data_IF_669245647086
#
_entry.id   IF_669245647086
#
_cell.length_a   1.000
_cell.length_b   1.000
_cell.length_c   1.000
_cell.angle_alpha   90.00
_cell.angle_beta   90.00
_cell.angle_gamma   90.00
#
_symmetry.space_group_name_H-M   'P 1'
#
loop_
_entity.id
_entity.type
_entity.pdbx_description
1 polymer ?
#
# COMPACT_ATOMS: atom_id res chain seq x y z
N UNK A 1 -12.03 32.22 -52.61
CA UNK A 1 -12.16 30.64 -52.18
C UNK A 1 -11.11 30.29 -51.66
N UNK A 2 -10.82 30.42 -50.94
CA UNK A 2 -9.38 29.47 -50.39
C UNK A 2 -8.76 30.66 -48.61
N UNK A 3 -8.72 29.82 -47.97
CA UNK A 3 -8.02 30.19 -46.02
C UNK A 3 -9.63 30.47 -44.96
N UNK A 4 -10.41 29.28 -45.09
CA UNK A 4 -10.82 29.60 -43.31
C UNK A 4 -11.12 28.25 -43.25
N UNK A 5 -10.86 26.90 -43.83
CA UNK A 5 -10.81 25.89 -43.21
C UNK A 5 -9.54 24.94 -42.65
N UNK A 6 -9.16 25.70 -41.81
CA UNK A 6 -7.40 25.14 -41.15
C UNK A 6 -7.61 25.30 -39.64
N UNK A 7 -8.65 26.23 -39.18
CA UNK A 7 -7.94 26.90 -37.24
C UNK A 7 -9.51 26.48 -37.05
N UNK A 8 -10.28 24.93 -37.00
CA UNK A 8 -11.56 24.92 -35.82
C UNK A 8 -11.39 23.18 -35.81
N UNK A 9 -9.94 22.61 -35.93
CA UNK A 9 -9.97 21.30 -35.24
C UNK A 9 -9.02 21.29 -33.67
N UNK A 10 -8.64 22.29 -33.51
CA UNK A 10 -7.54 22.72 -31.89
C UNK A 10 -8.56 22.75 -30.82
N UNK A 11 -9.44 23.50 -31.29
CA UNK A 11 -10.79 23.76 -30.27
C UNK A 11 -11.73 22.41 -29.82
N UNK A 12 -11.80 21.07 -30.36
CA UNK A 12 -12.75 20.36 -30.43
C UNK A 12 -11.79 18.97 -29.56
N UNK A 13 -10.71 19.70 -28.50
CA UNK A 13 -10.37 18.35 -27.62
C UNK A 13 -10.42 19.21 -25.97
N UNK A 14 -12.29 18.83 -25.51
CA UNK A 14 -11.98 19.77 -24.21
C UNK A 14 -12.40 18.20 -23.74
N UNK A 15 -11.45 17.94 -22.60
CA UNK A 15 -11.77 17.36 -21.59
C UNK A 15 -11.94 15.62 -21.83
N UNK A 16 -10.23 15.04 -21.64
CA UNK A 16 -10.54 13.64 -21.62
C UNK A 16 -9.32 12.97 -20.94
N UNK A 17 -8.63 14.33 -19.93
CA UNK A 17 -7.42 13.80 -19.19
C UNK A 17 -7.97 13.45 -17.80
N UNK A 18 -8.57 12.52 -17.91
CA UNK A 18 -9.35 12.05 -16.43
C UNK A 18 -8.06 11.26 -16.00
N UNK A 19 -7.50 12.04 -14.70
CA UNK A 19 -6.45 11.17 -13.97
C UNK A 19 -7.78 10.60 -12.75
N UNK A 20 -8.29 9.70 -13.18
CA UNK A 20 -9.48 9.40 -12.19
C UNK A 20 -9.38 8.11 -11.94
N UNK A 21 -9.30 7.52 -10.11
CA UNK A 21 -9.26 6.76 -9.75
C UNK A 21 -10.39 5.92 -9.78
N UNK A 22 -10.86 4.94 -10.69
CA UNK A 22 -12.59 3.77 -11.20
C UNK A 22 -12.05 2.89 -9.30
N UNK A 23 -12.87 3.62 -8.17
CA UNK A 23 -12.98 2.28 -7.19
C UNK A 23 -14.05 1.94 -6.81
N UNK A 24 -14.47 0.13 -7.71
CA UNK A 24 -15.52 0.01 -7.50
C UNK A 24 -16.55 0.60 -8.42
N UNK A 25 -17.28 0.99 -8.17
CA UNK A 25 -18.52 1.82 -9.11
C UNK A 25 -18.14 3.57 -8.78
N UNK A 26 -17.18 4.52 -8.27
CA UNK A 26 -17.21 5.53 -7.89
C UNK A 26 -15.81 5.73 -8.39
N UNK A 27 -15.55 6.43 -9.11
CA UNK A 27 -14.72 7.44 -9.91
C UNK A 27 -14.24 9.06 -9.12
N UNK A 28 -13.17 8.52 -8.26
CA UNK A 28 -12.17 9.70 -7.54
C UNK A 28 -11.22 10.03 -8.23
N UNK A 29 -10.97 11.77 -8.05
CA UNK A 29 -10.02 12.62 -8.00
C UNK A 29 -8.96 12.58 -7.54
N UNK A 30 -9.35 12.30 -5.86
CA UNK A 30 -8.44 11.79 -5.14
C UNK A 30 -7.70 13.17 -4.25
N UNK A 31 -8.72 13.96 -4.41
CA UNK A 31 -9.44 15.37 -3.42
C UNK A 31 -10.31 14.94 -2.47
N UNK A 32 -11.08 14.59 -2.89
CA UNK A 32 -12.41 14.10 -1.71
C UNK A 32 -12.39 14.69 -0.52
N UNK A 33 -11.72 13.85 0.19
CA UNK A 33 -11.22 14.18 1.42
C UNK A 33 -10.59 15.69 2.52
N UNK A 34 -10.06 16.09 1.65
CA UNK A 34 -9.25 17.77 1.70
C UNK A 34 -10.60 18.41 2.15
N UNK A 35 -10.38 18.98 3.04
CA UNK A 35 -11.16 20.04 3.80
C UNK A 35 -9.93 21.62 3.65
N UNK A 36 -10.61 22.27 2.60
CA UNK A 36 -9.66 23.33 2.82
C UNK A 36 -9.98 24.54 3.89
N UNK A 37 -10.71 24.42 4.77
CA UNK A 37 -10.48 25.59 5.94
C UNK A 37 -10.31 24.45 7.12
N UNK A 38 -9.31 23.31 7.25
CA UNK A 38 -8.72 22.74 8.36
C UNK A 38 -7.17 22.84 7.93
N UNK A 39 -6.28 22.46 8.46
CA UNK A 39 -5.08 22.33 8.92
C UNK A 39 -4.45 20.73 8.77
N UNK A 40 -3.20 20.74 7.92
CA UNK A 40 -3.14 19.70 8.34
C UNK A 40 -1.89 19.44 8.39
N UNK A 41 -1.15 18.41 9.01
CA UNK A 41 0.34 17.61 9.33
C UNK A 41 0.49 16.63 8.80
N UNK A 42 1.92 16.69 8.11
CA UNK A 42 2.20 15.86 7.35
C UNK A 42 2.85 14.70 7.96
N UNK A 43 2.68 13.17 8.58
CA UNK A 43 3.71 12.40 9.12
C UNK A 43 3.98 11.25 7.99
N UNK A 44 5.39 11.13 7.50
CA UNK A 44 6.21 10.06 6.50
C UNK A 44 5.92 8.87 7.97
N UNK A 45 5.68 7.49 7.61
CA UNK A 45 5.37 6.30 7.64
C UNK A 45 6.42 5.21 6.48
N UNK A 46 7.80 5.31 7.03
CA UNK A 46 8.78 3.95 6.40
C UNK A 46 8.32 3.05 6.60
N UNK A 47 7.68 2.77 7.62
CA UNK A 47 8.12 1.14 8.23
C UNK A 47 6.08 0.77 8.67
N UNK A 48 5.89 -0.63 8.60
CA UNK A 48 4.60 -0.89 9.07
C UNK A 48 4.67 -1.35 10.35
N UNK A 49 3.69 -0.32 11.49
CA UNK A 49 3.71 -0.44 13.14
C UNK A 49 2.98 0.29 14.04
N UNK A 50 3.15 0.63 14.75
CA UNK A 50 2.16 1.18 15.84
C UNK A 50 3.44 2.36 16.27
N UNK A 51 2.52 3.50 15.49
CA UNK A 51 3.19 4.71 16.00
C UNK A 51 3.03 5.81 17.22
N UNK A 52 3.39 6.13 17.93
CA UNK A 52 2.92 7.17 18.74
C UNK A 52 3.09 8.40 18.94
N UNK A 53 2.61 9.27 18.68
CA UNK A 53 3.02 11.05 18.60
C UNK A 53 2.55 11.72 20.09
N UNK A 54 3.77 12.28 20.61
CA UNK A 54 3.53 12.93 22.26
C UNK A 54 3.41 13.95 21.77
N UNK A 55 2.45 14.64 22.53
CA UNK A 55 1.52 16.01 22.84
C UNK A 55 2.99 16.78 22.93
N UNK A 56 4.34 16.34 23.59
CA UNK A 56 5.63 17.39 23.38
C UNK A 56 6.17 17.39 22.04
N UNK A 57 6.14 16.31 21.10
CA UNK A 57 5.97 16.06 19.42
C UNK A 57 5.38 16.81 18.56
N UNK A 58 4.21 16.94 19.23
CA UNK A 58 3.14 17.73 18.16
C UNK A 58 2.98 19.18 18.65
N UNK A 59 3.38 19.43 19.38
CA UNK A 59 3.51 20.76 20.10
C UNK A 59 4.89 21.62 19.38
N UNK A 60 5.99 20.71 19.33
CA UNK A 60 7.36 20.72 18.71
C UNK A 60 7.37 20.84 17.32
N UNK A 61 5.99 20.38 16.44
CA UNK A 61 5.47 20.03 14.78
C UNK A 61 4.89 21.38 14.74
N UNK A 62 4.22 22.08 15.43
CA UNK A 62 3.10 23.24 15.40
C UNK A 62 1.82 22.73 15.60
N UNK A 63 1.43 21.98 16.36
CA UNK A 63 0.44 21.28 16.39
C UNK A 63 -0.31 21.93 17.59
N UNK A 64 -1.76 23.01 17.47
CA UNK A 64 -1.68 23.88 18.83
C UNK A 64 -2.37 22.49 19.65
N UNK A 65 -1.88 21.63 20.05
CA UNK A 65 -3.03 20.72 21.16
C UNK A 65 -3.49 21.58 22.29
N UNK A 66 -3.17 22.52 22.71
CA UNK A 66 -3.74 23.30 23.98
C UNK A 66 -4.93 23.69 23.52
N UNK A 67 -5.63 23.45 22.20
CA UNK A 67 -6.78 24.40 22.15
C UNK A 67 -7.54 23.67 21.09
N UNK A 68 -7.04 21.78 21.18
CA UNK A 68 -8.24 21.50 20.61
C UNK A 68 -8.55 20.44 21.17
N UNK A 69 -9.43 20.16 21.07
CA UNK A 69 -10.52 18.97 21.92
C UNK A 69 -9.48 17.26 21.46
N UNK A 70 -9.63 16.39 22.32
CA UNK A 70 -9.19 14.92 22.15
C UNK A 70 -9.92 14.39 21.01
N UNK A 71 -11.39 14.98 21.31
CA UNK A 71 -12.15 14.12 20.05
C UNK A 71 -12.36 15.08 18.99
N UNK A 72 -11.48 16.31 18.28
CA UNK A 72 -11.69 16.30 17.15
C UNK A 72 -10.53 16.09 16.31
N UNK A 73 -9.22 15.55 16.38
CA UNK A 73 -8.57 14.87 16.23
C UNK A 73 -8.67 13.97 15.00
N UNK A 74 -8.36 13.83 13.64
CA UNK A 74 -8.54 13.00 12.30
C UNK A 74 -7.50 12.90 12.04
N UNK A 75 -6.99 11.34 11.61
CA UNK A 75 -5.98 10.84 10.78
C UNK A 75 -6.55 10.55 9.45
N UNK A 76 -5.73 11.03 8.29
CA UNK A 76 -6.28 10.52 7.08
C UNK A 76 -4.78 10.00 6.07
N UNK A 77 -5.21 8.54 5.76
CA UNK A 77 -4.34 7.95 4.64
C UNK A 77 -4.89 7.33 3.47
N UNK A 78 -4.38 7.70 2.26
CA UNK A 78 -5.01 7.44 1.01
C UNK A 78 -6.14 7.96 0.91
N UNK A 79 -6.81 9.23 1.44
CA UNK A 79 -7.82 9.58 1.27
C UNK A 79 -9.02 9.25 2.01
N UNK A 80 -8.54 8.56 3.34
CA UNK A 80 -9.56 7.93 3.96
C UNK A 80 -9.58 8.12 5.35
N UNK A 81 -9.79 8.11 6.71
CA UNK A 81 -10.03 8.63 7.74
C UNK A 81 -9.45 6.90 8.29
N UNK A 82 -8.61 7.15 9.12
CA UNK A 82 -7.73 5.97 9.97
C UNK A 82 -7.81 6.06 11.22
N UNK A 83 -8.43 4.40 11.86
CA UNK A 83 -8.52 4.90 14.02
C UNK A 83 -7.22 5.62 14.39
N UNK A 84 -7.43 6.51 15.59
CA UNK A 84 -6.80 6.65 16.06
C UNK A 84 -6.99 6.56 17.82
N UNK A 85 -6.20 6.63 18.46
CA UNK A 85 -6.06 6.47 20.13
C UNK A 85 -5.49 7.67 20.43
N UNK A 86 -6.47 8.24 21.62
CA UNK A 86 -5.69 9.98 22.02
C UNK A 86 -6.00 9.51 23.49
N UNK A 87 -4.99 9.73 24.27
CA UNK A 87 -4.73 9.47 25.53
C UNK A 87 -5.29 10.24 26.43
N UNK A 88 -5.66 11.22 25.83
CA UNK A 88 -6.44 12.68 26.81
C UNK A 88 -8.25 12.54 26.66
N UNK A 89 -9.10 12.90 27.97
CA UNK A 89 -10.36 13.22 27.42
C UNK A 89 -10.92 14.69 27.42
N UNK A 90 -9.84 15.18 27.06
CA UNK A 90 -10.78 16.74 26.88
C UNK A 90 -9.43 17.28 25.94
N UNK A 91 -8.30 18.69 26.11
CA UNK A 91 -7.31 18.89 25.12
C UNK A 91 -6.50 18.11 25.92
N UNK A 92 -5.35 17.88 25.14
CA UNK A 92 -3.96 17.15 25.01
C UNK A 92 -3.47 17.91 25.81
N UNK A 93 -2.43 17.52 26.46
CA UNK A 93 -1.35 17.54 27.65
C UNK A 93 -0.01 17.56 26.77
N UNK A 94 1.46 17.75 27.09
CA UNK A 94 2.64 17.70 26.98
C UNK A 94 2.52 15.70 27.20
N UNK A 95 2.33 15.02 28.01
CA UNK A 95 2.13 14.11 28.73
C UNK A 95 1.34 12.93 27.88
N UNK A 96 0.60 13.80 26.67
CA UNK A 96 -0.77 12.90 26.18
C UNK A 96 -0.09 12.44 24.92
N UNK A 97 -0.48 11.53 24.48
CA UNK A 97 -0.08 10.89 23.10
C UNK A 97 -1.40 10.79 22.32
N UNK A 98 -1.34 10.97 20.39
CA UNK A 98 -2.22 10.11 19.86
C UNK A 98 -1.50 8.78 19.08
N UNK A 99 -1.98 7.74 18.97
CA UNK A 99 -1.44 6.46 18.44
C UNK A 99 -2.02 5.77 17.16
N UNK A 100 -1.56 5.35 16.36
CA UNK A 100 -2.24 5.23 15.27
C UNK A 100 -1.57 3.96 14.34
N UNK A 101 -2.17 2.54 13.71
CA UNK A 101 -0.88 2.18 13.30
C UNK A 101 -0.77 2.29 11.83
N UNK A 102 0.16 2.49 11.45
CA UNK A 102 0.95 3.32 10.30
C UNK A 102 1.79 1.89 9.48
N UNK A 103 0.93 1.96 8.09
CA UNK A 103 1.52 1.21 7.39
C UNK A 103 2.78 1.98 6.31
N UNK A 104 3.53 1.18 5.46
CA UNK A 104 4.47 1.90 4.83
C UNK A 104 4.15 2.42 3.03
N UNK A 105 4.30 2.92 2.50
CA UNK A 105 4.03 2.82 1.09
C UNK A 105 4.19 1.96 0.30
N UNK A 106 3.44 1.08 -0.33
CA UNK A 106 3.64 -0.14 -1.20
C UNK A 106 3.08 0.45 -2.72
N UNK A 107 1.96 -0.51 -3.76
CA UNK A 107 1.60 0.17 -4.70
C UNK A 107 0.06 0.66 -4.90
N UNK A 108 -0.60 1.02 -3.92
CA UNK A 108 -1.94 1.36 -3.57
C UNK A 108 -2.05 2.21 -4.44
N UNK A 109 -1.37 3.38 -4.54
CA UNK A 109 -2.09 4.91 -5.72
C UNK A 109 -1.38 4.34 -7.14
N UNK A 110 -0.03 3.71 -7.17
CA UNK A 110 0.64 3.09 -9.17
C UNK A 110 -0.51 1.86 -8.92
N UNK A 111 -1.43 1.40 -8.30
CA UNK A 111 -2.33 0.15 -9.10
C UNK A 111 -2.98 1.18 -10.48
N UNK A 112 -3.36 2.20 -10.48
CA UNK A 112 -4.07 2.65 -11.33
C UNK A 112 -3.41 3.24 -12.52
N UNK A 113 -1.56 3.65 -12.27
CA UNK A 113 -1.35 3.87 -13.15
C UNK A 113 -1.12 2.28 -14.65
N UNK A 114 -1.21 1.16 -14.05
CA UNK A 114 -1.74 0.08 -14.46
C UNK A 114 -2.79 -0.62 -15.50
N UNK A 115 -2.69 -1.01 -16.22
CA UNK A 115 -4.27 -1.63 -16.78
C UNK A 115 -5.21 -2.31 -15.90
N UNK A 116 -4.32 -3.33 -15.36
CA UNK A 116 -5.19 -3.73 -13.90
C UNK A 116 -3.70 -4.11 -12.69
N UNK A 117 -3.82 -3.99 -11.02
CA UNK A 117 -3.10 -4.17 -10.33
C UNK A 117 -2.75 -5.75 -10.71
N UNK A 118 -3.16 -6.91 -11.01
CA UNK A 118 -3.15 -8.35 -11.43
C UNK A 118 -1.46 -8.37 -12.35
N UNK A 119 -1.40 -7.07 -13.19
CA UNK A 119 -0.15 -7.30 -14.06
C UNK A 119 1.10 -6.58 -13.48
N UNK A 120 1.32 -6.09 -12.23
CA UNK A 120 2.13 -5.26 -11.68
C UNK A 120 2.88 -6.73 -11.11
N UNK A 121 4.06 -6.43 -11.69
CA UNK A 121 5.47 -7.33 -10.52
C UNK A 121 5.46 -7.76 -9.36
N UNK A 122 5.60 -6.71 -8.13
CA UNK A 122 5.62 -6.08 -7.23
C UNK A 122 4.77 -5.58 -6.58
N UNK A 123 3.83 -5.99 -6.01
CA UNK A 123 2.86 -4.97 -5.54
C UNK A 123 3.08 -4.65 -3.91
N UNK A 124 4.62 -5.21 -3.40
CA UNK A 124 4.47 -5.01 -2.25
C UNK A 124 5.60 -3.82 -1.83
N UNK A 125 6.08 -3.56 -3.33
CA UNK A 125 7.37 -2.41 -3.40
C UNK A 125 6.78 -1.34 -4.19
N UNK A 126 6.97 -0.05 -3.67
CA UNK A 126 6.85 1.24 -4.77
C UNK A 126 7.43 1.05 -5.66
N UNK A 127 7.10 1.58 -6.99
CA UNK A 127 7.99 2.38 -7.77
C UNK A 127 8.74 3.68 -7.38
N UNK A 128 7.86 4.51 -6.81
CA UNK A 128 8.38 5.83 -6.39
C UNK A 128 8.79 5.96 -5.32
N UNK A 129 8.14 5.83 -3.92
CA UNK A 129 8.33 5.84 -2.61
C UNK A 129 8.06 4.74 -1.58
N UNK A 130 8.61 4.30 -0.57
CA UNK A 130 8.38 3.02 0.02
C UNK A 130 8.24 3.66 1.71
N UNK A 131 7.88 5.23 1.44
CA UNK A 131 7.22 6.42 2.40
C UNK A 131 5.69 6.86 2.14
N UNK A 132 4.44 6.03 3.20
CA UNK A 132 3.64 6.61 3.30
C UNK A 132 3.52 8.03 3.70
N UNK A 133 2.48 8.76 3.49
CA UNK A 133 1.81 10.34 4.17
C UNK A 133 0.64 10.20 4.80
N UNK A 134 0.96 10.06 5.66
CA UNK A 134 -0.55 10.47 6.52
C UNK A 134 -0.58 11.62 7.02
N UNK A 135 -2.11 12.39 7.10
CA UNK A 135 -2.18 13.57 7.10
C UNK A 135 -2.99 13.71 8.78
N UNK A 136 -2.35 14.47 9.91
CA UNK A 136 -3.08 14.93 11.09
C UNK A 136 -3.89 16.21 10.82
N UNK A 137 -5.28 16.02 11.03
CA UNK A 137 -5.89 17.03 11.25
C UNK A 137 -6.55 17.28 12.61
N UNK A 138 -7.53 18.21 12.82
CA UNK A 138 -8.56 18.81 13.52
C UNK A 138 -9.47 19.33 13.12
N UNK A 139 -10.77 18.94 12.97
CA UNK A 139 -11.92 19.37 12.85
C UNK A 139 -12.49 20.49 14.38
N UNK A 140 -13.94 20.97 14.04
CA UNK A 140 -14.47 21.67 14.95
C UNK A 140 -15.68 21.04 15.34
N UNK A 141 -16.17 20.34 14.41
CA UNK A 141 -17.87 19.94 14.63
C UNK A 141 -18.09 17.97 15.02
N UNK A 142 -17.21 17.00 14.62
CA UNK A 142 -17.55 15.86 14.85
C UNK A 142 -16.42 15.33 15.25
N UNK A 143 -16.52 13.87 16.27
CA UNK A 143 -15.37 13.20 16.58
C UNK A 143 -14.44 12.62 15.50
N UNK A 144 -13.31 12.20 15.57
CA UNK A 144 -12.85 11.34 14.44
C UNK A 144 -12.96 10.24 14.63
N UNK A 145 -12.33 9.20 13.88
CA UNK A 145 -12.29 7.36 13.96
C UNK A 145 -11.59 7.21 14.95
N UNK A 146 -12.11 6.43 15.98
CA UNK A 146 -11.41 5.84 17.11
C UNK A 146 -11.42 4.37 17.33
N UNK A 147 -10.52 3.66 17.71
CA UNK A 147 -10.22 2.37 18.39
C UNK A 147 -11.13 1.94 19.25
N UNK A 148 -12.01 1.05 19.45
CA UNK A 148 -12.80 0.34 20.34
C UNK A 148 -11.43 0.11 21.26
N UNK A 149 -11.82 0.98 22.46
CA UNK A 149 -11.18 0.13 23.87
C UNK A 149 -11.94 -1.17 24.93
N UNK A 150 -11.00 -2.06 24.44
CA UNK A 150 -11.62 -3.46 25.36
C UNK A 150 -11.03 -3.70 26.22
N UNK A 151 -11.73 -4.20 27.85
CA UNK A 151 -10.90 -4.31 28.93
C UNK A 151 -10.14 -5.68 28.74
N UNK A 152 -8.86 -5.40 29.32
CA UNK A 152 -8.28 -6.70 29.60
C UNK A 152 -8.34 -7.64 30.86
N UNK A 153 -9.33 -8.16 30.58
CA UNK A 153 -9.88 -9.07 31.88
C UNK A 153 -8.70 -9.87 31.98
N UNK A 154 -8.22 -10.83 32.88
CA UNK A 154 -7.11 -11.67 33.03
C UNK A 154 -7.63 -12.33 33.97
N UNK A 155 -8.72 -12.19 34.67
CA UNK A 155 -9.17 -13.00 35.66
C UNK A 155 -10.27 -14.66 35.24
N UNK A 156 -10.55 -14.95 33.88
CA UNK A 156 -11.01 -15.72 33.08
C UNK A 156 -10.61 -15.86 31.69
N UNK A 157 -9.38 -15.80 31.02
CA UNK A 157 -8.82 -16.08 30.14
C UNK A 157 -9.04 -17.48 29.66
N UNK A 158 -9.16 -17.43 28.48
CA UNK A 158 -8.92 -18.90 28.18
C UNK A 158 -7.98 -19.80 27.87
N UNK A 159 -8.13 -20.97 27.69
CA UNK A 159 -6.56 -21.41 27.57
C UNK A 159 -6.07 -21.20 26.64
N UNK A 160 -4.33 -21.32 26.51
CA UNK A 160 -3.43 -20.80 25.83
C UNK A 160 -3.77 -21.78 24.13
N UNK A 161 -3.69 -20.70 23.64
CA UNK A 161 -3.76 -21.27 21.74
C UNK A 161 -2.58 -21.74 21.20
N UNK A 162 -2.49 -22.75 20.84
CA UNK A 162 -1.54 -23.93 20.58
C UNK A 162 -0.55 -23.16 19.40
N UNK A 163 -0.69 -22.40 18.63
CA UNK A 163 -0.40 -21.88 17.66
C UNK A 163 -0.85 -20.59 16.86
N UNK A 164 -0.46 -19.83 16.66
CA UNK A 164 -0.52 -18.26 15.49
C UNK A 164 -0.11 -18.89 13.99
N UNK A 165 -1.24 -18.47 13.59
CA UNK A 165 -0.53 -18.01 12.05
C UNK A 165 0.51 -17.39 11.82
N UNK A 166 1.75 -17.73 11.21
CA UNK A 166 2.34 -15.83 11.17
C UNK A 166 2.78 -15.90 9.62
N UNK A 167 2.66 -14.87 8.63
CA UNK A 167 3.54 -14.84 7.68
C UNK A 167 5.11 -14.30 7.15
N UNK A 168 5.62 -14.79 6.53
CA UNK A 168 7.14 -14.41 6.08
C UNK A 168 7.40 -14.19 5.11
N UNK A 169 7.76 -13.11 4.42
CA UNK A 169 7.96 -12.66 3.23
C UNK A 169 9.54 -12.17 2.83
N UNK A 170 9.43 -12.83 1.80
CA UNK A 170 10.72 -12.63 0.98
C UNK A 170 10.20 -11.28 -0.12
N UNK A 171 10.90 -9.91 0.07
CA UNK A 171 10.65 -9.18 -1.44
C UNK A 171 12.20 -8.88 -1.98
N UNK A 172 12.17 -9.24 -3.33
CA UNK A 172 13.17 -8.40 -4.12
C UNK A 172 13.14 -7.13 -5.10
N UNK A 173 14.24 -6.68 -4.79
CA UNK A 173 13.95 -5.16 -4.96
C UNK A 173 15.44 -4.83 -6.05
N UNK A 174 16.03 -5.43 -6.30
CA UNK A 174 17.49 -5.38 -6.85
C UNK A 174 17.29 -5.18 -8.24
N UNK A 175 16.24 -5.34 -9.05
CA UNK A 175 16.28 -5.19 -10.48
C UNK A 175 14.92 -4.03 -10.65
N UNK A 176 14.98 -3.47 -11.67
CA UNK A 176 13.62 -2.72 -12.04
C UNK A 176 12.95 -3.65 -13.55
N UNK A 177 12.28 -4.30 -13.58
CA UNK A 177 11.50 -4.93 -14.68
C UNK A 177 11.01 -3.62 -15.26
N UNK A 178 10.73 -3.90 -16.66
CA UNK A 178 9.59 -3.16 -17.93
C UNK A 178 10.03 -3.75 -19.21
N UNK A 179 9.07 -4.26 -19.77
CA UNK A 179 8.41 -4.80 -20.91
C UNK A 179 9.38 -3.75 -21.85
N UNK A 180 10.07 -4.15 -22.62
CA UNK A 180 10.72 -4.19 -24.10
C UNK A 180 10.19 -4.29 -25.44
N UNK A 181 9.80 -3.26 -26.43
CA UNK A 181 9.55 -4.09 -27.31
C UNK A 181 10.72 -4.13 -28.63
N UNK A 182 10.75 -4.26 -29.87
CA UNK A 182 11.72 -4.53 -30.61
C UNK A 182 12.64 -3.07 -30.17
N UNK A 183 13.61 -4.27 -30.70
CA UNK A 183 15.15 -3.04 -30.84
C UNK A 183 15.48 -2.21 -28.98
N UNK A 184 14.66 -2.96 -28.29
CA UNK A 184 15.23 -2.48 -26.94
C UNK A 184 14.25 -1.44 -26.31
N UNK A 185 12.98 -0.79 -26.88
CA UNK A 185 12.41 0.08 -26.69
C UNK A 185 11.47 0.20 -26.15
N UNK A 186 10.90 1.00 -24.87
CA UNK A 186 10.31 0.80 -23.83
C UNK A 186 8.82 1.90 -24.02
N UNK A 187 7.51 1.66 -23.77
CA UNK A 187 6.33 2.75 -23.65
C UNK A 187 6.58 3.32 -22.38
N UNK A 188 6.32 4.77 -22.26
CA UNK A 188 6.38 5.42 -21.49
C UNK A 188 4.99 5.57 -20.37
N UNK A 189 4.27 4.55 -20.59
CA UNK A 189 2.91 3.97 -19.66
C UNK A 189 3.85 2.86 -18.99
N UNK A 190 2.72 2.61 -18.07
CA UNK A 190 3.22 1.54 -17.37
C UNK A 190 2.50 -0.08 -18.15
N UNK A 191 3.41 -0.94 -17.96
CA UNK A 191 2.82 -2.04 -18.90
C UNK A 191 2.92 -3.42 -17.73
N UNK A 192 2.75 -4.62 -18.20
CA UNK A 192 2.35 -5.73 -17.87
C UNK A 192 3.82 -5.91 -17.09
N UNK A 193 3.93 -6.74 -16.12
CA UNK A 193 5.52 -7.48 -15.58
C UNK A 193 6.74 -6.07 -15.13
N UNK A 194 5.82 -5.37 -14.88
CA UNK A 194 6.92 -3.67 -14.55
C UNK A 194 6.88 -4.07 -13.10
N UNK A 195 8.03 -3.95 -12.43
CA UNK A 195 8.11 -3.68 -11.31
C UNK A 195 9.61 -4.44 -10.41
N UNK A 196 9.80 -3.94 -9.41
CA UNK A 196 10.71 -4.05 -8.74
C UNK A 196 11.17 -5.90 -8.82
N UNK A 197 12.37 -6.48 -8.98
CA UNK A 197 12.21 -7.92 -8.89
C UNK A 197 14.19 -8.16 -8.88
N UNK A 198 13.93 -9.60 -8.73
CA UNK A 198 15.76 -10.17 -9.24
C UNK A 198 16.07 -9.73 -10.65
N UNK A 199 17.15 -9.73 -11.00
CA UNK A 199 17.52 -9.79 -12.31
C UNK A 199 17.16 -11.13 -13.18
N UNK A 200 16.62 -11.43 -14.11
CA UNK A 200 16.32 -12.76 -14.72
C UNK A 200 17.26 -14.19 -14.50
N UNK A 201 16.31 -15.31 -14.11
CA UNK A 201 17.01 -16.34 -13.47
C UNK A 201 16.17 -17.39 -14.01
N UNK A 202 17.03 -18.33 -14.17
CA UNK A 202 16.44 -20.09 -14.73
C UNK A 202 16.21 -20.82 -13.30
N UNK A 203 16.75 -20.14 -12.16
CA UNK A 203 16.29 -21.09 -11.21
C UNK A 203 16.64 -19.95 -9.69
N UNK A 204 15.41 -20.20 -8.87
CA UNK A 204 15.60 -18.89 -7.60
C UNK A 204 15.29 -19.69 -6.29
N UNK A 205 16.23 -19.99 -5.66
CA UNK A 205 15.86 -20.68 -4.53
C UNK A 205 15.89 -19.59 -3.06
N UNK A 206 14.99 -20.00 -2.18
CA UNK A 206 14.49 -19.29 -0.69
C UNK A 206 14.14 -20.21 -0.08
N UNK A 207 14.64 -19.89 1.30
CA UNK A 207 14.85 -20.54 2.60
C UNK A 207 14.10 -19.69 3.43
N UNK A 208 12.73 -20.36 4.15
CA UNK A 208 12.25 -19.49 5.19
C UNK A 208 12.25 -20.36 6.47
N UNK A 209 12.49 -20.04 7.49
CA UNK A 209 13.05 -20.13 8.82
C UNK A 209 12.20 -19.95 10.14
N UNK A 210 11.02 -20.32 9.98
CA UNK A 210 10.04 -20.15 10.67
C UNK A 210 10.20 -20.44 12.12
N UNK A 211 9.99 -19.62 12.94
CA UNK A 211 10.49 -20.18 14.64
C UNK A 211 9.33 -20.49 15.69
N UNK A 212 9.63 -21.57 16.29
CA UNK A 212 9.07 -22.78 16.68
C UNK A 212 7.76 -23.01 15.91
N UNK A 213 7.97 -23.92 15.01
CA UNK A 213 6.84 -24.47 14.05
C UNK A 213 5.79 -25.36 14.76
N UNK A 214 4.62 -25.38 14.47
CA UNK A 214 3.77 -26.17 15.37
C UNK A 214 3.22 -26.84 14.19
N UNK A 215 3.82 -28.42 14.22
CA UNK A 215 3.51 -29.41 13.23
C UNK A 215 2.24 -30.22 13.37
N UNK A 216 1.24 -29.44 13.94
CA UNK A 216 -0.18 -30.33 13.94
C UNK A 216 -1.57 -29.50 13.79
N UNK A 217 -0.41 -28.30 13.57
CA UNK A 217 -1.75 -27.40 12.78
C UNK A 217 -2.18 -27.46 11.17
N UNK A 218 -2.42 -26.48 10.52
CA UNK A 218 -2.57 -26.61 9.35
C UNK A 218 -1.92 -26.23 8.78
N UNK A 219 -1.94 -26.65 7.31
CA UNK A 219 -1.09 -26.77 6.00
C UNK A 219 -0.46 -25.17 6.11
N UNK A 220 0.69 -25.22 6.20
CA UNK A 220 1.37 -23.36 5.65
C UNK A 220 0.51 -23.34 3.72
N UNK A 221 0.47 -22.05 3.73
CA UNK A 221 0.24 -21.60 2.50
C UNK A 221 1.67 -20.95 1.84
N UNK A 222 1.16 -20.94 0.84
CA UNK A 222 2.87 -19.82 -0.13
C UNK A 222 2.10 -19.08 -0.86
N UNK A 223 2.70 -18.30 -1.25
CA UNK A 223 2.90 -17.22 -2.34
C UNK A 223 3.70 -16.88 -3.17
N UNK A 224 3.63 -16.55 -4.36
CA UNK A 224 4.92 -16.97 -5.25
C UNK A 224 4.39 -15.66 -6.25
N UNK A 225 5.07 -14.18 -6.30
CA UNK A 225 4.85 -13.42 -7.54
C UNK A 225 6.26 -13.59 -7.81
N UNK A 226 6.12 -13.63 -9.34
CA UNK A 226 7.38 -13.89 -10.75
C UNK A 226 6.59 -13.61 -12.31
N UNK A 227 8.06 -12.76 -13.42
CA UNK A 227 7.53 -12.50 -14.27
C UNK A 227 8.37 -13.59 -15.27
N UNK A 228 8.29 -13.57 -16.16
CA UNK A 228 8.42 -13.48 -17.72
C UNK A 228 8.94 -13.14 -18.55
N UNK A 229 9.73 -12.92 -19.47
CA UNK A 229 10.17 -12.29 -21.05
C UNK A 229 9.67 -12.74 -21.99
N UNK A 230 9.21 -12.27 -23.02
CA UNK A 230 9.41 -12.28 -24.64
C UNK A 230 10.06 -13.88 -24.68
N UNK A 231 9.43 -14.65 -24.55
CA UNK A 231 10.03 -16.21 -24.33
C UNK A 231 8.87 -17.11 -23.67
N UNK A 232 8.80 -18.48 -24.55
CA UNK A 232 8.05 -19.43 -23.70
C UNK A 232 8.43 -20.20 -22.39
N UNK A 233 7.31 -20.10 -21.57
CA UNK A 233 8.32 -20.28 -19.90
C UNK A 233 7.51 -21.70 -19.26
N UNK A 234 8.14 -22.62 -19.14
CA UNK A 234 7.85 -23.10 -17.64
C UNK A 234 8.31 -23.97 -16.23
N UNK A 235 7.58 -23.13 -15.50
CA UNK A 235 8.33 -23.02 -14.55
C UNK A 235 7.69 -24.09 -13.27
N UNK A 236 8.65 -24.31 -12.52
CA UNK A 236 8.51 -25.11 -11.62
C UNK A 236 8.43 -24.65 -10.23
N UNK A 237 7.54 -24.97 -9.44
CA UNK A 237 7.29 -24.31 -7.76
C UNK A 237 7.78 -25.72 -6.76
N UNK A 238 8.85 -25.76 -5.92
CA UNK A 238 8.99 -27.15 -5.61
C UNK A 238 9.34 -26.24 -3.95
N UNK A 239 8.96 -27.34 -3.06
CA UNK A 239 9.17 -27.31 -1.43
C UNK A 239 9.87 -28.29 -0.89
N UNK A 240 11.11 -27.71 -0.59
CA UNK A 240 11.92 -29.16 0.13
C UNK A 240 12.01 -30.48 -1.26
N UNK A 241 12.56 -29.50 -2.45
CA UNK A 241 12.31 -30.27 -3.45
C UNK A 241 11.42 -31.54 -3.88
N UNK A 242 10.32 -31.59 -3.71
CA UNK A 242 9.04 -32.06 -4.09
C UNK A 242 8.16 -30.74 -4.93
N UNK A 243 7.97 -30.82 -5.77
CA UNK A 243 7.22 -30.35 -7.30
C UNK A 243 5.44 -30.13 -6.22
N UNK A 244 5.13 -28.70 -6.06
CA UNK A 244 3.65 -28.47 -6.07
C UNK A 244 2.83 -27.56 -6.95
N UNK A 245 3.64 -27.71 -8.26
CA UNK A 245 3.08 -26.88 -8.86
C UNK A 245 3.64 -26.79 -10.23
N UNK A 246 3.27 -26.87 -11.24
CA UNK A 246 4.11 -26.09 -12.69
C UNK A 246 3.42 -25.22 -13.36
N UNK A 247 3.89 -24.27 -14.14
CA UNK A 247 3.41 -22.80 -14.53
C UNK A 247 3.82 -22.81 -16.00
N UNK A 248 3.14 -22.66 -17.56
CA UNK A 248 3.20 -22.52 -18.24
C UNK A 248 2.60 -21.64 -18.99
N UNK A 249 3.28 -20.64 -19.46
CA UNK A 249 2.60 -19.06 -20.41
C UNK A 249 3.85 -18.58 -21.69
N UNK A 250 3.24 -18.04 -22.08
CA UNK A 250 4.55 -17.15 -23.35
C UNK A 250 3.92 -15.79 -22.81
N UNK A 251 5.78 -15.38 -23.42
CA UNK A 251 5.70 -13.76 -23.31
C UNK A 251 5.71 -13.08 -21.59
N UNK A 252 5.65 -11.52 -21.96
CA UNK A 252 5.78 -10.83 -20.53
C UNK A 252 4.62 -11.25 -20.16
N UNK A 253 4.52 -11.72 -18.50
CA UNK A 253 3.41 -11.71 -17.95
C UNK A 253 3.62 -11.71 -16.56
N UNK A 254 3.11 -11.07 -15.65
CA UNK A 254 3.21 -10.91 -13.90
C UNK A 254 2.30 -12.43 -13.57
N UNK A 255 3.07 -13.28 -12.81
CA UNK A 255 1.92 -14.48 -12.21
C UNK A 255 2.16 -14.12 -10.66
N UNK A 256 0.89 -14.37 -10.41
CA UNK A 256 0.80 -14.23 -8.54
C UNK A 256 -0.12 -15.85 -8.77
N UNK A 257 0.88 -16.44 -7.96
CA UNK A 257 0.27 -18.08 -7.24
C UNK A 257 -0.03 -18.20 -5.89
N UNK A 258 -0.62 -18.57 -5.24
CA UNK A 258 -0.98 -18.76 -3.86
C UNK A 258 -1.37 -20.43 -3.99
#
# INVERSE_FOLDING_TARGET
MQKLLSLFVFVAFPYFLSAQMVVGVDTLYGNEWINYDQSYYKIPVAEDGLYRLTGTELVAAGVPISTINSGQFQLFHLGREVPIYVSATGQLTGSDYITFVGKKNRTALESFLFSAPTVMLNPEYSLFTDTSAYFLTWNTNTTGLRYQSVTNDTTNHPAPEPYFLRKLTKNFTDYWAKKEGGSGSKFSHFDVAEGFSTSLKTKQNQTFSPIAPYLAGPDAQIQVNYAGRGADHHQEIRINNNLITTDEYNGWEARHLT
#
